data_IF_295846213365
#
_entry.id   IF_295846213365
#
_cell.length_a   1.000
_cell.length_b   1.000
_cell.length_c   1.000
_cell.angle_alpha   90.00
_cell.angle_beta   90.00
_cell.angle_gamma   90.00
#
_symmetry.space_group_name_H-M   'P 1'
#
loop_
_entity.id
_entity.type
_entity.pdbx_description
1 polymer ?
#
# COMPACT_ATOMS: atom_id res chain seq x y z
N UNK A 1 2.70 -10.90 15.71
CA UNK A 1 3.74 -10.79 16.04
C UNK A 1 4.55 -12.13 16.84
N UNK A 2 4.93 -12.91 16.45
CA UNK A 2 5.27 -14.17 17.70
C UNK A 2 3.75 -14.86 17.96
N UNK A 3 3.32 -15.60 18.93
CA UNK A 3 2.06 -16.09 19.24
C UNK A 3 0.88 -15.07 19.34
N UNK A 4 0.90 -13.29 18.66
CA UNK A 4 -0.25 -13.06 19.18
C UNK A 4 -1.04 -12.32 17.64
N UNK A 5 -2.23 -12.40 17.25
CA UNK A 5 -2.51 -11.86 16.12
C UNK A 5 -3.35 -9.99 16.75
N UNK A 6 -3.04 -9.56 15.88
CA UNK A 6 -4.08 -8.21 16.11
C UNK A 6 -4.97 -8.08 14.26
N UNK A 7 -5.89 -7.65 14.81
CA UNK A 7 -6.78 -6.67 13.59
C UNK A 7 -7.92 -6.10 13.75
N UNK A 8 -8.36 -4.90 12.75
CA UNK A 8 -9.51 -3.99 12.49
C UNK A 8 -10.70 -5.11 12.12
N UNK A 9 -11.80 -5.29 12.87
CA UNK A 9 -12.99 -5.73 13.12
C UNK A 9 -14.45 -4.45 13.55
N UNK A 10 -15.62 -4.72 13.44
CA UNK A 10 -16.46 -4.00 12.69
C UNK A 10 -17.00 -3.47 11.80
N UNK A 11 -17.57 -2.17 11.86
CA UNK A 11 -18.02 -2.18 10.52
C UNK A 11 -16.88 -1.07 9.57
N UNK A 12 -17.02 -1.53 8.08
CA UNK A 12 -16.18 -0.67 7.24
C UNK A 12 -15.69 0.49 7.30
N UNK A 13 -17.03 1.33 7.70
CA UNK A 13 -16.99 3.20 7.40
C UNK A 13 -15.96 3.35 8.63
N UNK A 14 -15.72 4.14 8.28
CA UNK A 14 -14.07 5.43 9.02
C UNK A 14 -14.84 6.55 9.02
N UNK A 15 -16.25 7.14 8.52
CA UNK A 15 -16.25 8.21 8.63
C UNK A 15 -18.16 8.78 8.06
N UNK A 16 -18.72 8.33 9.12
CA UNK A 16 -20.05 8.46 9.29
C UNK A 16 -20.94 9.77 8.53
N UNK A 17 -21.22 9.69 8.08
CA UNK A 17 -22.44 10.93 7.52
C UNK A 17 -23.49 11.24 8.66
N UNK A 18 -24.70 10.69 9.42
CA UNK A 18 -25.24 11.12 9.96
C UNK A 18 -24.10 10.91 12.04
N UNK A 19 -22.98 10.82 12.13
CA UNK A 19 -22.57 10.25 13.65
C UNK A 19 -22.99 8.96 14.32
N UNK A 20 -23.06 8.26 13.53
CA UNK A 20 -23.34 6.87 14.37
C UNK A 20 -22.49 6.23 15.02
N UNK A 21 -22.48 5.64 16.05
CA UNK A 21 -22.32 5.60 17.47
C UNK A 21 -22.59 3.91 17.94
N UNK A 22 -21.35 3.13 18.94
CA UNK A 22 -21.77 2.17 19.55
C UNK A 22 -22.91 2.57 20.66
N UNK A 23 -23.41 1.73 21.09
CA UNK A 23 -24.53 2.00 22.70
C UNK A 23 -23.62 3.07 23.63
N UNK A 24 -22.44 2.39 23.91
CA UNK A 24 -21.44 3.14 24.72
C UNK A 24 -21.17 4.51 23.99
N UNK A 25 -21.78 5.37 23.24
CA UNK A 25 -20.67 6.28 22.26
C UNK A 25 -19.77 5.88 21.37
N UNK A 26 -18.94 4.48 21.63
CA UNK A 26 -18.38 4.64 20.90
C UNK A 26 -17.97 4.11 19.53
N UNK A 27 -16.58 4.05 18.85
CA UNK A 27 -16.67 3.46 17.63
C UNK A 27 -17.37 2.31 17.52
N UNK A 28 -17.16 2.16 15.76
CA UNK A 28 -18.00 0.82 15.67
C UNK A 28 -17.03 -0.26 15.10
N UNK A 29 -16.10 0.35 14.42
CA UNK A 29 -15.20 -0.44 14.26
C UNK A 29 -13.83 -0.55 15.64
N UNK A 30 -13.54 -1.95 15.55
CA UNK A 30 -12.85 -1.81 16.77
C UNK A 30 -11.48 -2.61 16.80
N UNK A 31 -10.57 -2.83 17.41
CA UNK A 31 -9.24 -3.88 17.52
C UNK A 31 -9.97 -5.40 18.35
N UNK A 32 -9.24 -6.13 17.96
CA UNK A 32 -9.31 -7.06 18.40
C UNK A 32 -7.90 -7.99 18.81
N UNK A 33 -7.53 -8.67 19.66
CA UNK A 33 -5.94 -8.87 19.87
C UNK A 33 -6.50 -10.53 20.10
N UNK A 34 -5.55 -11.57 19.96
CA UNK A 34 -6.08 -13.10 19.75
C UNK A 34 -4.34 -13.56 20.51
N UNK A 35 -4.76 -14.40 20.88
CA UNK A 35 -3.41 -15.70 21.65
C UNK A 35 -3.70 -16.79 21.00
N UNK A 36 -2.74 -16.89 20.06
CA UNK A 36 -2.30 -17.85 18.96
C UNK A 36 -2.29 -19.18 19.57
N UNK A 37 -1.51 -18.85 20.63
CA UNK A 37 -0.80 -20.01 21.22
C UNK A 37 -2.45 -21.06 22.22
N UNK A 38 -3.33 -20.00 22.21
CA UNK A 38 -3.99 -20.69 23.45
C UNK A 38 -5.36 -20.37 22.20
N UNK A 39 -5.35 -21.37 20.95
CA UNK A 39 -6.31 -21.31 20.07
C UNK A 39 -7.60 -20.00 19.63
N UNK A 40 -6.62 -18.98 19.51
CA UNK A 40 -7.33 -17.77 18.97
C UNK A 40 -8.06 -17.16 20.43
N UNK A 41 -7.72 -17.46 21.52
CA UNK A 41 -8.78 -16.37 23.17
C UNK A 41 -8.49 -15.35 22.78
N UNK A 42 -9.18 -14.10 23.31
CA UNK A 42 -9.14 -13.11 23.34
C UNK A 42 -8.10 -12.53 24.66
N UNK A 43 -7.30 -11.72 24.43
CA UNK A 43 -6.69 -11.07 24.82
C UNK A 43 -7.32 -10.42 25.91
N UNK A 44 -7.25 -10.01 26.85
CA UNK A 44 -8.08 -8.98 27.92
C UNK A 44 -8.33 -8.01 27.91
N UNK A 45 -7.88 -7.15 27.29
CA UNK A 45 -7.83 -5.77 26.65
C UNK A 45 -8.74 -5.41 25.61
N UNK A 46 -9.80 -6.61 25.12
CA UNK A 46 -9.89 -6.49 23.61
C UNK A 46 -11.62 -7.07 24.14
N UNK A 47 -12.37 -6.78 23.22
CA UNK A 47 -12.21 -5.83 21.90
C UNK A 47 -11.65 -4.63 22.57
N UNK A 48 -11.15 -3.72 21.65
CA UNK A 48 -10.55 -2.12 22.22
C UNK A 48 -11.19 -1.27 20.91
N UNK A 49 -12.16 -0.73 21.52
CA UNK A 49 -12.95 0.39 21.12
C UNK A 49 -12.07 2.11 20.91
N UNK A 50 -12.82 3.02 20.16
CA UNK A 50 -12.49 4.41 20.65
C UNK A 50 -13.30 4.84 21.30
N UNK A 51 -13.28 5.66 22.50
CA UNK A 51 -14.31 6.47 23.76
C UNK A 51 -14.21 7.30 23.70
N UNK A 52 -15.63 8.86 24.13
CA UNK A 52 -15.09 9.65 23.95
C UNK A 52 -14.68 9.66 25.59
N UNK A 53 -14.50 11.00 25.75
CA UNK A 53 -14.10 12.24 25.27
C UNK A 53 -12.92 12.19 24.52
N UNK A 54 -12.17 11.58 24.45
CA UNK A 54 -10.79 11.30 23.79
C UNK A 54 -10.91 11.34 21.82
N UNK A 55 -11.82 10.30 22.25
CA UNK A 55 -12.15 9.85 20.64
C UNK A 55 -13.73 10.05 20.33
N UNK A 56 -13.81 11.41 19.84
CA UNK A 56 -15.38 11.51 19.80
C UNK A 56 -15.19 11.72 18.11
N UNK A 57 -16.32 10.98 17.36
CA UNK A 57 -16.41 10.35 16.09
C UNK A 57 -15.46 10.26 15.03
N UNK A 58 -14.60 9.15 15.99
CA UNK A 58 -13.64 8.93 15.39
C UNK A 58 -13.83 7.18 15.16
N UNK A 59 -12.87 6.66 13.97
CA UNK A 59 -12.84 4.86 13.86
C UNK A 59 -11.38 4.87 13.54
N UNK A 60 -10.88 3.45 13.78
CA UNK A 60 -9.80 2.82 13.45
C UNK A 60 -9.89 2.62 11.93
N UNK A 61 -8.74 2.98 11.32
CA UNK A 61 -8.77 3.24 9.77
C UNK A 61 -8.35 1.82 9.32
N UNK A 62 -7.34 1.23 10.10
CA UNK A 62 -6.51 -0.23 9.25
C UNK A 62 -6.39 -0.90 10.36
N UNK A 63 -5.65 -2.70 10.24
CA UNK A 63 -4.64 -3.40 11.19
C UNK A 63 -3.83 -2.62 11.87
N UNK A 64 -4.21 -2.57 12.91
CA UNK A 64 -2.93 -2.27 13.67
C UNK A 64 -1.45 -2.61 13.40
N UNK A 65 -0.19 -1.98 13.58
CA UNK A 65 0.96 -2.45 13.43
C UNK A 65 1.48 -2.70 14.88
N UNK A 66 2.41 -4.07 15.29
CA UNK A 66 2.67 -4.38 16.55
C UNK A 66 4.35 -3.31 16.34
N UNK A 67 4.55 -2.92 17.81
CA UNK A 67 6.14 -2.02 18.36
C UNK A 67 6.10 -2.29 19.62
N UNK A 68 7.22 -3.41 19.94
CA UNK A 68 7.66 -3.90 21.64
C UNK A 68 6.15 -4.25 22.40
N UNK A 69 6.09 -3.39 23.02
CA UNK A 69 4.38 -3.87 23.98
C UNK A 69 3.20 -2.91 23.75
N UNK A 70 3.43 -2.13 22.37
CA UNK A 70 2.55 -1.10 22.06
C UNK A 70 1.83 -1.71 20.53
N UNK A 71 0.26 -1.25 19.79
CA UNK A 71 -0.38 -1.64 19.41
C UNK A 71 -0.60 -0.10 18.88
N UNK A 72 -0.57 0.31 17.31
CA UNK A 72 0.12 1.49 16.86
C UNK A 72 -1.26 1.61 15.66
N UNK A 73 -1.95 2.59 15.34
CA UNK A 73 -3.23 2.65 14.78
C UNK A 73 -3.31 3.74 14.09
N UNK A 74 -3.75 3.95 12.80
CA UNK A 74 -4.36 5.16 12.10
C UNK A 74 -5.94 5.48 12.75
N UNK A 75 -6.09 6.60 13.10
CA UNK A 75 -7.12 6.93 13.39
C UNK A 75 -8.21 8.02 12.35
N UNK A 76 -9.18 8.07 12.18
CA UNK A 76 -9.76 9.08 11.34
C UNK A 76 -10.88 9.77 12.24
N UNK A 77 -11.08 10.84 12.25
CA UNK A 77 -12.09 11.65 13.07
C UNK A 77 -12.80 12.25 12.13
N UNK A 78 -14.63 12.37 11.95
CA UNK A 78 -15.01 13.27 10.77
C UNK A 78 -16.05 14.27 11.79
N UNK A 79 -15.71 15.30 11.05
CA UNK A 79 -16.79 16.74 11.34
C UNK A 79 -17.46 17.12 10.27
N UNK A 80 -18.04 17.89 10.70
CA UNK A 80 -19.47 18.20 9.23
C UNK A 80 -18.47 19.58 8.34
N UNK A 81 -17.44 19.55 8.27
CA UNK A 81 -16.73 20.18 7.73
C UNK A 81 -15.19 18.97 6.81
N UNK A 82 -15.11 18.30 7.38
CA UNK A 82 -14.08 17.21 6.75
C UNK A 82 -13.45 16.07 7.63
N UNK A 83 -12.63 15.85 7.22
CA UNK A 83 -12.00 14.49 8.24
C UNK A 83 -10.57 14.48 8.54
N UNK A 84 -10.09 14.73 9.62
CA UNK A 84 -8.98 14.72 10.62
C UNK A 84 -8.11 13.22 10.90
N UNK A 85 -7.03 13.52 10.52
CA UNK A 85 -6.05 12.24 10.56
C UNK A 85 -5.30 12.00 11.50
N UNK A 86 -4.88 11.34 12.43
CA UNK A 86 -4.08 10.93 13.89
C UNK A 86 -3.47 9.61 13.41
N UNK A 87 -2.70 9.61 14.94
CA UNK A 87 -2.29 8.35 15.18
C UNK A 87 -2.39 7.88 16.93
N UNK A 88 -2.45 6.86 17.32
CA UNK A 88 -3.10 6.29 18.68
C UNK A 88 -2.14 4.67 18.58
N UNK A 89 -1.80 4.87 19.95
CA UNK A 89 -0.93 3.71 20.29
C UNK A 89 -1.37 3.05 22.02
N UNK A 90 -2.06 1.60 22.04
CA UNK A 90 -2.38 1.39 23.10
C UNK A 90 -1.37 -0.20 23.31
N UNK A 91 -1.53 -0.09 24.67
CA UNK A 91 -0.87 -1.34 24.87
C UNK A 91 -1.19 -2.55 24.73
N UNK A 92 -0.34 -3.69 23.90
CA UNK A 92 -1.32 -5.13 23.03
C UNK A 92 -1.63 -5.82 24.09
N UNK A 93 -1.35 -5.35 25.71
CA UNK A 93 -2.15 -6.76 26.29
C UNK A 93 -3.53 -6.17 26.67
N UNK A 94 -3.12 -4.88 27.96
CA UNK A 94 -4.14 -4.60 28.06
C UNK A 94 -5.64 -3.57 27.73
N UNK A 95 -4.96 -3.21 26.25
CA UNK A 95 -5.97 -1.84 25.23
C UNK A 95 -5.48 -0.45 26.13
N UNK A 96 -5.19 -0.30 27.12
CA UNK A 96 -5.02 1.22 27.49
C UNK A 96 -4.02 1.56 26.82
N UNK A 97 -4.64 2.92 25.87
CA UNK A 97 -4.31 4.04 25.56
C UNK A 97 -2.80 4.86 26.24
N UNK A 98 -1.94 4.69 25.26
CA UNK A 98 -0.75 4.85 25.69
C UNK A 98 -0.25 6.41 25.69
N UNK A 99 -0.23 6.53 23.81
CA UNK A 99 -1.20 8.26 23.49
C UNK A 99 -1.27 8.27 22.08
N UNK A 100 -1.62 9.44 22.04
CA UNK A 100 -2.49 9.95 20.47
C UNK A 100 -2.24 10.94 20.34
N UNK A 101 -1.75 11.32 19.12
CA UNK A 101 -0.78 12.45 18.50
C UNK A 101 -1.73 13.63 18.52
N UNK A 102 -3.02 12.83 18.19
CA UNK A 102 -4.38 14.19 17.91
C UNK A 102 -4.64 14.43 16.09
N UNK A 103 -4.99 15.60 15.68
CA UNK A 103 -4.87 15.27 14.05
C UNK A 103 -3.56 15.97 14.09
N UNK A 104 -3.16 14.94 12.93
CA UNK A 104 -1.80 15.16 12.04
C UNK A 104 -1.78 15.88 10.59
N UNK A 105 -3.19 15.62 10.42
CA UNK A 105 -3.54 16.56 9.29
C UNK A 105 -5.47 16.66 9.29
N UNK A 106 -5.73 17.43 8.06
CA UNK A 106 -6.94 17.55 8.07
C UNK A 106 -7.32 17.99 6.72
N UNK A 107 -8.52 18.08 6.43
CA UNK A 107 -8.93 18.10 4.75
C UNK A 107 -10.53 17.46 4.48
N UNK A 108 -10.99 18.20 3.46
CA UNK A 108 -12.02 17.74 3.09
C UNK A 108 -11.74 16.60 1.99
N UNK A 109 -12.32 15.35 1.59
CA UNK A 109 -12.50 14.44 0.76
C UNK A 109 -13.41 14.46 -0.38
N UNK A 110 -13.46 14.69 -1.27
CA UNK A 110 -14.35 14.74 -2.40
C UNK A 110 -15.18 14.23 -3.00
N UNK A 111 -16.82 13.56 -2.23
CA UNK A 111 -18.00 12.89 -2.62
C UNK A 111 -18.09 12.38 -1.13
N UNK A 112 -17.80 12.92 0.03
CA UNK A 112 -18.51 12.47 0.93
C UNK A 112 -18.98 13.60 1.67
N UNK A 113 -19.73 13.76 1.16
CA UNK A 113 -20.55 15.23 1.72
C UNK A 113 -21.93 14.72 2.10
N UNK A 114 -22.57 13.87 1.97
CA UNK A 114 -23.64 12.89 2.04
C UNK A 114 -23.42 11.52 2.24
N UNK A 115 -22.73 10.96 1.80
CA UNK A 115 -22.02 9.75 1.93
C UNK A 115 -21.09 8.93 3.10
N UNK A 116 -21.53 7.90 3.44
CA UNK A 116 -20.65 6.87 4.81
C UNK A 116 -18.73 6.96 3.97
N UNK A 117 -17.75 7.54 4.52
CA UNK A 117 -16.46 7.23 4.18
C UNK A 117 -16.42 5.77 4.15
N UNK A 118 -15.25 5.41 3.56
CA UNK A 118 -14.38 4.01 3.49
C UNK A 118 -13.24 4.51 3.38
N UNK A 119 -12.25 3.92 4.44
CA UNK A 119 -11.09 3.72 4.27
C UNK A 119 -10.30 2.92 4.88
N UNK A 120 -8.82 2.54 4.28
CA UNK A 120 -8.31 1.68 5.15
C UNK A 120 -6.75 1.90 5.16
N UNK A 121 -6.28 2.97 6.38
CA UNK A 121 -5.19 3.22 6.11
C UNK A 121 -4.17 3.01 7.19
N UNK A 122 -2.59 2.52 7.21
CA UNK A 122 -2.31 1.52 8.03
C UNK A 122 -0.40 2.55 7.72
N UNK A 123 -0.31 2.33 9.67
CA UNK A 123 0.97 3.02 10.09
C UNK A 123 1.78 1.60 9.62
N UNK A 124 3.08 2.47 9.01
CA UNK A 124 4.54 2.06 8.29
C UNK A 124 5.04 1.72 9.69
N UNK A 125 6.24 0.61 10.26
CA UNK A 125 6.94 0.38 11.21
C UNK A 125 8.45 0.31 10.36
N UNK A 126 9.65 0.51 10.52
CA UNK A 126 10.67 0.61 10.04
C UNK A 126 11.41 1.05 10.67
N UNK A 127 12.92 0.10 10.82
CA UNK A 127 14.31 1.57 10.88
C UNK A 127 14.45 1.90 13.05
N UNK A 128 13.13 1.88 13.71
CA UNK A 128 12.85 2.14 14.75
C UNK A 128 11.90 3.52 14.97
N UNK A 129 11.27 3.47 13.79
CA UNK A 129 10.40 4.63 13.02
C UNK A 129 9.16 4.17 12.88
N UNK A 130 7.91 5.40 13.16
CA UNK A 130 6.58 5.10 12.31
C UNK A 130 6.81 6.09 11.30
N UNK A 131 5.38 5.22 9.87
CA UNK A 131 5.90 6.56 8.94
C UNK A 131 4.16 6.55 8.76
N UNK A 132 3.49 7.49 8.25
CA UNK A 132 2.06 7.43 8.51
C UNK A 132 2.04 8.42 6.77
N UNK A 133 1.56 8.03 5.73
CA UNK A 133 0.55 8.77 4.59
C UNK A 133 -0.95 8.87 5.35
N UNK A 134 -1.03 10.35 5.34
CA UNK A 134 -2.51 10.56 5.70
C UNK A 134 -3.51 11.22 4.65
N UNK A 135 -2.84 10.99 3.38
CA UNK A 135 -4.07 11.23 2.04
C UNK A 135 -4.61 12.56 2.27
N UNK A 136 -3.82 13.83 2.82
CA UNK A 136 -4.74 14.80 3.37
C UNK A 136 -3.44 15.85 3.21
N UNK A 137 -2.75 15.44 1.90
CA UNK A 137 -1.62 16.56 2.10
C UNK A 137 -0.56 16.10 2.79
N UNK A 138 -0.20 15.12 3.94
CA UNK A 138 1.13 14.84 4.52
C UNK A 138 0.84 13.39 4.65
N UNK A 139 3.24 13.35 4.83
CA UNK A 139 3.42 12.24 4.99
C UNK A 139 4.05 12.70 6.11
N UNK A 140 3.68 11.60 7.27
CA UNK A 140 4.69 12.10 8.78
C UNK A 140 5.55 10.79 9.17
N UNK A 141 6.86 11.30 9.96
CA UNK A 141 7.60 10.33 10.75
C UNK A 141 7.24 10.69 11.90
N UNK A 142 7.40 9.05 12.81
CA UNK A 142 6.61 9.53 14.54
C UNK A 142 7.85 8.71 15.72
N UNK A 143 8.20 9.32 16.51
CA UNK A 143 8.93 8.39 17.19
C UNK A 143 7.83 7.32 17.86
N UNK A 144 8.13 6.18 17.76
CA UNK A 144 6.83 5.15 18.36
C UNK A 144 7.00 4.72 19.92
N UNK A 145 7.25 5.50 20.60
CA UNK A 145 7.57 5.37 22.03
C UNK A 145 6.65 6.47 22.89
N UNK A 146 6.26 7.62 22.07
CA UNK A 146 5.61 8.99 22.30
C UNK A 146 4.50 9.48 21.51
N UNK A 147 4.64 8.88 20.31
CA UNK A 147 4.15 9.69 19.40
C UNK A 147 4.36 11.00 18.94
N UNK A 148 6.19 11.21 19.10
CA UNK A 148 6.53 13.05 18.54
C UNK A 148 6.79 13.03 17.31
N UNK A 149 6.30 13.51 16.33
CA UNK A 149 6.54 13.60 15.01
C UNK A 149 8.03 14.03 15.18
N UNK A 150 8.87 13.18 13.96
CA UNK A 150 10.20 13.65 14.00
C UNK A 150 10.54 14.81 13.00
N UNK A 151 9.17 14.27 11.50
CA UNK A 151 9.65 15.18 11.02
C UNK A 151 8.14 15.20 10.36
N UNK A 152 7.74 16.17 8.86
CA UNK A 152 5.86 16.07 8.39
C UNK A 152 6.70 16.89 7.07
N UNK A 153 6.20 15.47 5.93
CA UNK A 153 6.78 16.50 4.45
C UNK A 153 5.21 16.82 4.05
N UNK A 154 4.96 17.71 3.46
CA UNK A 154 3.59 18.50 2.53
C UNK A 154 3.60 17.98 1.33
N UNK A 155 2.95 17.18 0.21
CA UNK A 155 2.83 16.95 -0.61
C UNK A 155 1.51 17.88 -1.81
N UNK A 156 1.85 18.12 -2.81
CA UNK A 156 0.55 18.41 -3.45
C UNK A 156 -0.32 17.64 -3.30
N UNK A 157 -1.62 18.04 -3.93
CA UNK A 157 -2.97 16.83 -3.49
C UNK A 157 -3.74 17.62 -5.11
N UNK A 158 -3.96 16.65 -5.78
CA UNK A 158 -5.09 16.80 -7.30
C UNK A 158 -6.39 17.22 -7.13
N UNK A 159 -6.75 18.45 -7.63
CA UNK A 159 -8.32 19.15 -7.42
C UNK A 159 -8.94 18.51 -8.19
N UNK A 160 -10.13 18.14 -7.92
CA UNK A 160 -11.24 17.81 -9.40
C UNK A 160 -11.69 19.19 -10.19
N UNK A 161 -11.58 20.66 -9.02
CA UNK A 161 -11.91 21.86 -9.45
C UNK A 161 -11.42 22.24 -10.92
N UNK A 162 -11.99 22.25 -12.03
CA UNK A 162 -11.93 23.05 -12.87
C UNK A 162 -11.72 22.30 -14.45
N UNK A 163 -12.09 20.73 -14.08
CA UNK A 163 -11.60 19.85 -15.53
C UNK A 163 -13.22 19.58 -16.26
N UNK A 164 -12.23 19.76 -17.40
CA UNK A 164 -13.53 19.50 -18.37
C UNK A 164 -13.67 17.59 -19.41
N UNK A 165 -12.99 17.47 -18.76
CA UNK A 165 -13.52 16.04 -18.85
C UNK A 165 -12.50 14.73 -18.13
N UNK A 166 -13.21 13.80 -17.46
CA UNK A 166 -12.86 12.48 -16.50
C UNK A 166 -11.87 11.83 -17.31
N UNK A 167 -10.56 12.02 -17.12
CA UNK A 167 -9.97 10.25 -17.23
C UNK A 167 -10.43 9.71 -16.16
N UNK A 168 -10.31 8.59 -15.93
CA UNK A 168 -10.31 7.65 -14.68
C UNK A 168 -8.68 7.73 -13.81
N UNK A 169 -8.84 8.81 -13.40
CA UNK A 169 -7.84 8.77 -12.43
C UNK A 169 -7.30 8.07 -11.79
N UNK A 170 -6.74 6.46 -11.70
CA UNK A 170 -6.93 5.36 -11.71
C UNK A 170 -5.98 5.42 -9.69
N UNK A 171 -5.47 5.95 -9.60
CA UNK A 171 -4.56 6.06 -8.46
C UNK A 171 -6.05 7.19 -7.46
N UNK A 172 -7.01 7.65 -7.29
CA UNK A 172 -8.06 7.55 -6.78
C UNK A 172 -8.68 5.87 -5.97
N UNK A 173 -8.34 5.05 -6.38
CA UNK A 173 -8.52 4.02 -6.18
C UNK A 173 -7.97 3.14 -5.51
N UNK A 174 -7.09 3.98 -5.21
CA UNK A 174 -5.95 3.11 -4.17
C UNK A 174 -6.89 3.06 -2.42
N UNK A 175 -6.72 2.02 -2.14
CA UNK A 175 -7.87 1.54 -1.14
C UNK A 175 -6.82 1.74 0.05
N UNK A 176 -5.10 0.95 -0.10
CA UNK A 176 -4.32 0.46 0.92
C UNK A 176 -3.09 1.59 0.90
N UNK A 177 -2.55 2.17 1.09
CA UNK A 177 -1.63 2.65 1.09
C UNK A 177 -0.96 3.23 2.16
N UNK A 178 0.15 2.47 2.80
CA UNK A 178 1.28 2.58 3.78
C UNK A 178 2.27 3.15 3.22
N UNK A 179 3.35 3.36 3.91
CA UNK A 179 4.60 3.86 3.13
C UNK A 179 5.27 2.52 3.26
N UNK A 180 5.87 2.59 2.27
CA UNK A 180 7.22 1.50 1.85
C UNK A 180 8.49 1.97 1.76
N UNK A 181 9.22 1.15 3.63
CA UNK A 181 10.28 1.63 3.50
C UNK A 181 11.25 0.97 3.71
N UNK A 182 12.63 1.47 2.88
CA UNK A 182 13.86 -0.04 2.46
C UNK A 182 15.07 1.21 1.96
N UNK A 183 16.40 0.72 2.67
CA UNK A 183 17.26 1.43 2.59
C UNK A 183 17.21 2.96 2.68
N UNK A 184 16.99 3.62 3.75
CA UNK A 184 16.78 4.93 4.04
C UNK A 184 15.90 5.67 3.20
N UNK A 185 15.32 5.39 2.45
CA UNK A 185 13.66 5.86 1.52
C UNK A 185 12.89 5.56 2.03
N UNK A 186 11.69 6.09 1.57
CA UNK A 186 10.08 6.58 1.74
C UNK A 186 9.24 6.38 0.58
N UNK A 187 8.83 5.34 0.03
CA UNK A 187 8.11 5.66 -0.98
C UNK A 187 6.61 5.66 -0.39
N UNK A 188 5.98 6.33 -1.17
CA UNK A 188 4.51 6.99 -1.00
C UNK A 188 3.81 6.99 -2.13
N UNK A 189 2.41 6.39 -2.40
CA UNK A 189 1.47 6.51 -3.56
C UNK A 189 0.09 6.78 -2.63
N UNK A 190 -0.05 8.16 -2.35
CA UNK A 190 -0.54 8.62 -1.88
C UNK A 190 -2.63 9.10 -2.75
N UNK A 191 -3.63 8.29 -2.27
CA UNK A 191 -4.77 8.27 -2.92
C UNK A 191 -5.16 9.90 -3.58
N UNK A 192 -4.75 11.03 -2.82
CA UNK A 192 -5.25 12.24 -3.64
C UNK A 192 -4.24 12.82 -4.47
N UNK A 193 -3.29 11.88 -4.76
CA UNK A 193 -2.12 12.46 -5.76
C UNK A 193 -1.84 11.56 -6.28
N UNK A 194 -1.95 11.85 -7.97
CA UNK A 194 -1.83 10.86 -8.70
C UNK A 194 0.40 10.71 -8.53
N UNK A 195 1.40 11.06 -8.41
CA UNK A 195 2.34 10.70 -8.13
C UNK A 195 3.07 10.03 -7.58
N UNK A 196 4.08 8.98 -7.90
CA UNK A 196 4.52 8.00 -6.62
C UNK A 196 5.80 9.09 -5.98
N UNK A 197 6.33 8.97 -5.07
CA UNK A 197 7.40 9.47 -4.53
C UNK A 197 8.20 8.94 -3.53
N UNK A 198 9.48 9.07 -3.61
CA UNK A 198 10.26 9.00 -1.98
C UNK A 198 11.14 9.99 -1.73
N UNK A 199 10.65 9.86 -0.60
CA UNK A 199 11.25 10.66 1.08
C UNK A 199 12.39 10.09 1.08
N UNK A 200 13.36 10.64 2.00
CA UNK A 200 14.42 10.47 2.42
C UNK A 200 13.87 10.19 4.20
N UNK A 201 14.06 8.86 4.92
CA UNK A 201 13.55 8.29 6.06
C UNK A 201 13.69 9.21 7.08
N UNK A 202 15.17 9.85 6.95
CA UNK A 202 15.52 10.83 8.82
C UNK A 202 15.00 12.13 8.68
N UNK A 203 14.68 12.51 7.46
CA UNK A 203 14.79 14.18 7.87
C UNK A 203 13.22 14.25 6.57
N UNK A 204 12.55 13.61 6.11
CA UNK A 204 11.48 13.56 4.90
C UNK A 204 11.40 14.66 3.65
N UNK A 205 13.37 15.25 3.28
CA UNK A 205 12.92 15.62 1.87
C UNK A 205 12.51 14.57 0.89
N UNK A 206 12.42 15.25 0.16
CA UNK A 206 11.41 15.26 -0.68
C UNK A 206 12.74 14.45 -1.87
N UNK A 207 13.08 13.10 -2.15
CA UNK A 207 14.57 12.74 -2.97
C UNK A 207 13.90 12.33 -4.64
N UNK A 208 12.91 12.10 -4.79
CA UNK A 208 12.52 12.46 -6.19
C UNK A 208 10.79 11.99 -6.52
N UNK A 209 10.16 12.78 -7.48
CA UNK A 209 8.64 12.10 -7.37
C UNK A 209 8.89 11.67 -9.04
N UNK A 210 7.71 10.78 -9.18
CA UNK A 210 7.29 10.44 -10.23
C UNK A 210 6.53 11.30 -11.70
N UNK A 211 6.77 11.72 -12.98
CA UNK A 211 5.93 11.94 -13.51
C UNK A 211 5.17 11.77 -14.13
N UNK A 212 4.09 12.80 -14.32
CA UNK A 212 2.65 11.99 -14.45
C UNK A 212 1.74 10.96 -15.66
N UNK A 213 3.04 10.51 -16.39
CA UNK A 213 3.03 9.41 -17.63
C UNK A 213 3.52 8.29 -17.13
N UNK A 214 3.73 8.13 -15.54
CA UNK A 214 4.82 6.68 -15.59
C UNK A 214 4.20 5.44 -15.06
N UNK A 215 3.28 6.33 -13.91
CA UNK A 215 2.62 5.65 -12.85
C UNK A 215 1.18 6.26 -12.54
N UNK A 216 0.81 6.45 -13.76
CA UNK A 216 -0.65 6.88 -13.54
C UNK A 216 -2.11 5.85 -12.90
N UNK A 217 -1.62 4.94 -13.32
CA UNK A 217 -2.46 3.44 -13.42
C UNK A 217 -1.66 3.09 -11.75
N UNK A 218 -0.60 3.21 -11.10
CA UNK A 218 0.13 2.13 -10.14
C UNK A 218 -1.70 2.27 -8.70
N UNK A 219 -1.94 1.01 -8.21
CA UNK A 219 -2.75 1.40 -7.20
C UNK A 219 -2.26 0.90 -5.88
N UNK A 220 -1.17 -0.39 -6.22
CA UNK A 220 -0.19 -0.71 -5.23
C UNK A 220 1.65 -0.19 -5.44
N UNK A 221 1.46 -0.42 -4.17
CA UNK A 221 3.46 0.01 -3.95
C UNK A 221 3.41 -1.80 -3.35
N UNK A 222 4.24 -2.63 -4.28
CA UNK A 222 4.31 -3.77 -4.15
C UNK A 222 5.33 -4.53 -3.14
N UNK A 223 6.17 -3.72 -3.86
CA UNK A 223 7.88 -4.34 -2.85
C UNK A 223 9.19 -3.46 -3.47
N UNK A 224 10.27 -3.94 -3.20
CA UNK A 224 11.38 -3.43 -3.67
C UNK A 224 11.57 -4.89 -4.21
N UNK A 225 12.11 -4.83 -5.82
CA UNK A 225 13.14 -6.18 -6.52
C UNK A 225 14.49 -5.72 -7.09
N UNK A 226 15.18 -6.53 -6.26
CA UNK A 226 16.18 -5.53 -6.55
C UNK A 226 16.84 -4.12 -6.00
N UNK A 227 17.39 -3.21 -7.14
CA UNK A 227 17.17 -2.16 -7.04
C UNK A 227 16.21 -1.40 -7.35
N UNK A 228 15.03 -1.78 -7.78
CA UNK A 228 13.85 -1.42 -7.84
C UNK A 228 12.46 -1.56 -7.38
N UNK A 229 11.92 -0.24 -7.41
CA UNK A 229 10.81 -0.20 -6.69
C UNK A 229 9.24 -0.44 -7.66
N UNK A 230 8.73 -1.51 -6.81
CA UNK A 230 7.86 -2.01 -8.05
C UNK A 230 6.30 -1.74 -8.12
N UNK A 231 5.63 -1.24 -8.61
CA UNK A 231 3.87 -0.32 -8.80
C UNK A 231 3.16 -1.56 -9.43
N UNK A 232 2.43 -1.56 -8.98
CA UNK A 232 0.92 -2.70 -9.34
C UNK A 232 0.29 -2.10 -9.52
N UNK A 233 -1.01 -2.18 -10.72
CA UNK A 233 -2.03 -1.49 -11.11
C UNK A 233 -3.00 -2.17 -12.47
N UNK A 234 -2.76 -1.14 -13.56
CA UNK A 234 -3.21 -1.91 -14.61
C UNK A 234 -2.18 -2.70 -15.61
N UNK A 235 -0.78 -2.16 -15.24
CA UNK A 235 0.51 -2.13 -15.29
C UNK A 235 0.91 -2.82 -13.94
N UNK A 236 2.23 -3.66 -14.19
CA UNK A 236 3.35 -3.57 -13.33
C UNK A 236 4.93 -2.58 -13.85
N UNK A 237 5.14 -1.56 -12.93
CA UNK A 237 6.21 -0.85 -13.47
C UNK A 237 7.23 -0.80 -12.24
N UNK A 238 8.92 -1.18 -13.20
CA UNK A 238 9.66 -1.13 -12.22
C UNK A 238 10.34 0.13 -12.02
N UNK A 239 10.20 0.90 -10.97
CA UNK A 239 10.94 2.11 -10.83
C UNK A 239 12.38 2.06 -10.47
N UNK A 240 13.65 2.34 -10.81
CA UNK A 240 14.61 2.52 -9.73
C UNK A 240 14.44 3.59 -8.46
N UNK A 241 15.21 2.82 -7.62
CA UNK A 241 14.83 2.98 -6.39
C UNK A 241 14.94 4.36 -5.92
N UNK A 242 16.33 4.60 -6.33
CA UNK A 242 17.04 5.89 -5.77
C UNK A 242 16.48 6.97 -6.40
N UNK A 243 16.45 7.02 -7.73
CA UNK A 243 15.48 8.55 -8.84
C UNK A 243 14.32 8.32 -9.66
N UNK A 244 14.02 6.84 -9.26
CA UNK A 244 12.07 7.01 -9.63
C UNK A 244 12.19 7.05 -11.04
N UNK A 245 12.87 6.76 -11.55
CA UNK A 245 13.17 6.57 -12.95
C UNK A 245 12.83 5.29 -13.44
N UNK A 246 11.89 5.11 -14.69
CA UNK A 246 11.18 3.78 -15.08
C UNK A 246 11.86 2.70 -15.45
N UNK A 247 12.13 1.98 -15.09
CA UNK A 247 13.11 1.00 -15.91
C UNK A 247 12.69 -0.34 -16.78
N UNK A 248 11.20 -0.39 -16.50
CA UNK A 248 10.41 -1.51 -17.07
C UNK A 248 9.02 -1.07 -16.65
N UNK A 249 8.11 -1.51 -17.70
CA UNK A 249 7.05 -1.60 -17.35
C UNK A 249 5.92 -3.24 -18.20
N UNK A 250 5.07 -3.74 -17.88
CA UNK A 250 4.31 -4.86 -18.15
C UNK A 250 2.98 -4.83 -18.03
N UNK A 251 2.24 -4.76 -18.92
CA UNK A 251 2.42 -4.78 -20.63
C UNK A 251 2.93 -3.89 -21.17
N UNK A 252 4.15 -3.65 -21.70
CA UNK A 252 4.80 -2.33 -22.88
C UNK A 252 4.18 -2.23 -23.46
N UNK A 253 4.65 -1.06 -24.02
CA UNK A 253 4.18 -1.55 -25.54
C UNK A 253 4.37 -1.99 -27.05
N UNK A 254 5.93 -2.63 -26.31
CA UNK A 254 6.38 -4.17 -27.21
C UNK A 254 5.44 -5.13 -26.85
N UNK A 255 4.59 -5.24 -25.99
CA UNK A 255 3.38 -6.29 -25.65
C UNK A 255 3.26 -6.77 -26.74
N UNK A 256 3.03 -8.26 -27.44
CA UNK A 256 1.44 -8.83 -28.68
C UNK A 256 0.28 -8.65 -28.13
N UNK A 257 -0.66 -7.96 -28.56
CA UNK A 257 -1.67 -7.82 -28.37
C UNK A 257 -2.39 -6.72 -27.36
N UNK A 258 -1.66 -5.85 -27.78
CA UNK A 258 -2.12 -4.28 -27.33
C UNK A 258 -3.45 -3.66 -28.74
N UNK A 259 -4.52 -3.92 -28.36
CA UNK A 259 -5.56 -4.11 -29.28
C UNK A 259 -6.94 -2.94 -28.39
N UNK A 260 -7.10 -2.12 -29.03
CA UNK A 260 -7.41 -0.90 -28.11
C UNK A 260 -7.29 -0.57 -26.75
N UNK A 261 -7.77 0.65 -26.34
CA UNK A 261 -7.41 1.20 -25.09
C UNK A 261 -7.31 0.69 -24.25
N UNK A 262 -7.30 -0.33 -23.38
CA UNK A 262 -6.62 -1.17 -22.38
C UNK A 262 -5.87 -1.99 -21.74
N UNK A 263 -4.86 -1.98 -21.21
CA UNK A 263 -3.94 -2.67 -21.11
C UNK A 263 -3.97 -4.29 -21.00
N UNK A 264 -3.71 -5.21 -21.88
CA UNK A 264 -3.68 -6.80 -21.65
C UNK A 264 -2.40 -7.51 -21.69
N UNK A 265 -2.33 -8.67 -20.68
CA UNK A 265 -3.11 -8.56 -19.45
C UNK A 265 -3.13 -7.45 -18.56
N UNK A 266 -4.41 -7.02 -17.97
CA UNK A 266 -4.23 -6.29 -16.52
C UNK A 266 -4.22 -6.98 -15.59
N UNK A 267 -3.24 -6.20 -14.47
CA UNK A 267 -3.85 -6.66 -13.54
C UNK A 267 -5.11 -6.38 -12.47
N UNK A 268 -5.29 -7.35 -11.96
CA UNK A 268 -6.35 -8.08 -10.81
C UNK A 268 -5.67 -8.17 -9.97
N UNK A 269 -6.07 -7.43 -8.77
CA UNK A 269 -5.48 -7.19 -7.07
C UNK A 269 -4.20 -7.26 -6.67
N UNK A 270 -3.49 -7.13 -5.75
CA UNK A 270 -1.98 -7.00 -5.27
C UNK A 270 -1.12 -7.85 -5.87
N UNK A 271 0.00 -7.82 -6.42
CA UNK A 271 1.29 -8.94 -6.19
C UNK A 271 1.72 -8.76 -5.34
N UNK A 272 3.08 -9.66 -5.35
CA UNK A 272 4.10 -10.02 -4.52
C UNK A 272 5.41 -9.89 -5.10
N UNK A 273 6.58 -8.99 -4.29
CA UNK A 273 7.66 -9.53 -4.62
C UNK A 273 8.13 -10.84 -3.81
N UNK A 274 9.14 -11.42 -4.84
CA UNK A 274 10.04 -12.50 -3.99
C UNK A 274 11.34 -12.66 -4.86
N UNK A 275 12.50 -12.00 -4.10
CA UNK A 275 13.55 -12.07 -4.88
C UNK A 275 13.49 -11.07 -5.56
N UNK A 276 13.66 -11.36 -6.63
CA UNK A 276 13.88 -9.97 -7.91
C UNK A 276 12.74 -10.41 -8.76
N UNK A 277 11.56 -11.39 -8.35
CA UNK A 277 10.98 -11.66 -8.92
C UNK A 277 9.68 -10.73 -8.92
N UNK A 278 8.37 -10.76 -9.73
CA UNK A 278 7.10 -9.90 -9.27
C UNK A 278 6.33 -11.69 -9.34
N UNK A 279 5.24 -11.73 -8.72
CA UNK A 279 3.99 -12.59 -8.81
C UNK A 279 2.89 -11.78 -8.85
N UNK A 280 2.57 -11.53 -10.16
CA UNK A 280 1.20 -10.60 -10.54
C UNK A 280 0.18 -11.06 -10.88
N UNK A 281 -1.10 -11.27 -9.97
CA UNK A 281 -2.81 -11.94 -10.73
C UNK A 281 -3.03 -10.92 -11.81
N UNK A 282 -3.37 -12.03 -12.44
CA UNK A 282 -4.12 -11.38 -13.53
C UNK A 282 -5.28 -12.40 -13.82
N UNK A 283 -6.24 -11.68 -14.87
CA UNK A 283 -7.72 -12.51 -14.84
C UNK A 283 -7.20 -14.39 -15.28
N UNK A 284 -7.28 -14.87 -14.43
CA UNK A 284 -7.38 -16.20 -14.81
C UNK A 284 -6.10 -17.07 -14.30
N UNK A 285 -5.06 -16.60 -14.07
CA UNK A 285 -3.39 -16.50 -13.76
C UNK A 285 -2.59 -15.81 -12.98
N UNK A 286 -1.42 -16.22 -12.82
CA UNK A 286 -0.29 -15.80 -11.84
C UNK A 286 0.83 -15.40 -13.14
N UNK A 287 1.06 -14.54 -13.39
CA UNK A 287 2.19 -14.22 -13.97
C UNK A 287 3.39 -14.06 -12.97
N UNK A 288 4.65 -14.87 -13.53
CA UNK A 288 5.99 -14.50 -12.71
C UNK A 288 7.14 -13.49 -13.40
N UNK A 289 7.03 -12.15 -13.24
CA UNK A 289 7.60 -11.23 -14.28
C UNK A 289 8.90 -10.65 -13.80
N UNK A 290 10.27 -10.59 -14.17
CA UNK A 290 10.97 -9.91 -14.23
C UNK A 290 11.82 -9.51 -15.16
N UNK A 291 12.20 -7.84 -15.26
CA UNK A 291 13.15 -7.12 -16.11
C UNK A 291 14.10 -7.98 -16.85
N UNK A 292 14.20 -8.25 -18.00
CA UNK A 292 15.65 -9.12 -18.72
C UNK A 292 16.77 -8.09 -17.88
N UNK A 293 17.64 -9.14 -17.50
CA UNK A 293 19.07 -8.41 -17.59
C UNK A 293 19.65 -7.63 -18.90
N UNK A 294 20.17 -6.67 -18.52
CA UNK A 294 21.25 -6.11 -19.98
C UNK A 294 21.51 -7.18 -20.20
N UNK A 295 21.22 -7.34 -21.76
CA UNK A 295 21.68 -7.72 -22.88
C UNK A 295 23.22 -6.59 -22.80
N UNK A 296 24.95 -7.24 -22.86
CA UNK A 296 25.34 -6.02 -23.14
C UNK A 296 25.54 -5.10 -23.88
N UNK A 297 25.09 -4.01 -23.28
CA UNK A 297 25.03 -2.76 -24.48
C UNK A 297 25.85 -2.63 -25.28
N UNK A 298 25.48 -2.35 -26.54
CA UNK A 298 26.53 -1.92 -27.84
C UNK A 298 27.10 -0.62 -26.84
N UNK A 299 28.23 -0.69 -26.91
CA UNK A 299 29.68 0.44 -26.77
C UNK A 299 29.12 1.48 -27.26
N UNK A 300 29.37 2.54 -25.89
CA UNK A 300 28.59 4.30 -26.83
C UNK A 300 29.48 4.87 -27.80
N UNK A 301 28.72 5.28 -28.78
CA UNK A 301 29.50 5.40 -30.15
C UNK A 301 29.75 6.85 -29.13
N UNK A 302 31.21 7.07 -29.60
CA UNK A 302 32.24 8.62 -29.19
C UNK A 302 31.76 9.49 -30.20
N UNK A 303 30.80 10.43 -30.10
CA UNK A 303 30.54 11.28 -30.66
C UNK A 303 30.00 12.19 -29.42
N UNK A 304 30.69 13.41 -29.21
CA UNK A 304 30.11 14.58 -27.75
C UNK A 304 29.24 15.03 -28.43
N UNK A 305 28.29 15.44 -27.73
CA UNK A 305 27.31 16.21 -27.21
C UNK A 305 26.71 16.18 -25.66
N UNK A 306 27.45 16.19 -25.04
CA UNK A 306 26.88 16.74 -23.61
C UNK A 306 25.53 17.00 -22.89
N UNK A 307 24.92 17.75 -24.31
CA UNK A 307 23.46 17.69 -23.78
C UNK A 307 21.60 16.65 -24.55
N UNK A 308 22.23 15.68 -24.76
CA UNK A 308 21.11 14.74 -24.96
C UNK A 308 20.36 14.31 -23.72
N UNK A 309 19.98 14.20 -22.88
CA UNK A 309 19.41 13.49 -22.33
C UNK A 309 18.90 12.33 -22.61
N UNK A 310 19.54 10.84 -22.69
CA UNK A 310 19.55 9.82 -22.97
C UNK A 310 17.94 9.14 -22.76
N UNK A 311 17.08 9.24 -23.88
CA UNK A 311 15.89 8.99 -23.55
C UNK A 311 16.02 7.04 -23.08
N UNK A 312 16.05 6.83 -22.00
CA UNK A 312 16.81 5.20 -21.82
C UNK A 312 15.23 4.51 -22.41
N UNK A 313 15.12 3.58 -22.94
CA UNK A 313 13.80 2.84 -23.42
C UNK A 313 13.61 1.85 -22.51
N UNK A 314 12.38 1.48 -22.17
CA UNK A 314 12.32 0.82 -20.93
C UNK A 314 12.66 -1.02 -21.24
N UNK A 315 13.13 -1.62 -20.27
CA UNK A 315 14.24 -2.81 -20.51
C UNK A 315 12.53 -4.18 -20.98
N UNK A 316 12.75 -4.63 -22.18
CA UNK A 316 11.99 -5.67 -21.77
C UNK A 316 11.38 -6.51 -20.39
N UNK A 317 9.93 -6.99 -20.19
CA UNK A 317 10.43 -7.65 -19.42
C UNK A 317 9.43 -9.23 -19.73
N UNK A 318 10.12 -10.24 -19.35
CA UNK A 318 10.25 -11.34 -19.61
C UNK A 318 9.21 -11.93 -18.43
N UNK A 319 8.20 -13.19 -18.85
CA UNK A 319 7.30 -13.70 -18.19
C UNK A 319 8.30 -14.87 -18.09
N UNK A 320 9.36 -15.22 -16.54
CA UNK A 320 9.75 -16.39 -16.36
C UNK A 320 8.75 -17.55 -16.05
N UNK A 321 7.85 -17.10 -15.36
CA UNK A 321 6.40 -18.07 -15.64
C UNK A 321 4.91 -17.69 -15.53
N UNK A 322 4.38 -18.76 -15.76
CA UNK A 322 2.93 -18.66 -15.86
C UNK A 322 2.13 -19.91 -15.29
N UNK A 323 0.92 -19.48 -14.85
CA UNK A 323 0.56 -19.82 -12.88
C UNK A 323 -0.87 -19.51 -12.97
N UNK A 324 -1.65 -20.59 -14.15
CA UNK A 324 -3.03 -20.80 -14.71
C UNK A 324 -3.70 -21.34 -13.26
N UNK A 325 -4.54 -20.32 -13.12
CA UNK A 325 -5.80 -20.77 -11.85
C UNK A 325 -7.50 -21.37 -12.67
N UNK A 326 -7.39 -20.47 -13.92
CA UNK A 326 -8.42 -21.21 -14.92
C UNK A 326 -9.81 -20.44 -13.93
N UNK A 327 -10.96 -20.63 -14.52
CA UNK A 327 -12.20 -19.76 -13.78
C UNK A 327 -12.29 -19.45 -12.49
N UNK A 328 -11.09 -20.35 -11.60
CA UNK A 328 -10.92 -20.42 -9.83
C UNK A 328 -10.27 -18.81 -9.88
N UNK A 329 -9.71 -18.21 -11.22
CA UNK A 329 -8.82 -16.97 -10.49
C UNK A 329 -9.51 -15.38 -11.41
N UNK A 330 -10.43 -15.99 -12.09
CA UNK A 330 -11.28 -15.00 -13.40
C UNK A 330 -11.22 -13.65 -13.05
N UNK A 331 -11.51 -13.68 -11.79
CA UNK A 331 -11.92 -12.27 -10.75
C UNK A 331 -10.81 -11.41 -10.14
N UNK A 332 -9.50 -12.29 -10.36
CA UNK A 332 -7.75 -11.68 -9.50
C UNK A 332 -8.19 -11.93 -8.60
N UNK A 333 -7.13 -10.92 -7.58
CA UNK A 333 -7.01 -11.73 -6.20
C UNK A 333 -5.47 -10.86 -5.54
N UNK A 334 -6.06 -10.81 -4.40
CA UNK A 334 -4.55 -10.42 -3.37
C UNK A 334 -3.64 -11.85 -3.13
N UNK A 335 -2.11 -11.77 -3.37
CA UNK A 335 -1.17 -12.81 -3.08
C UNK A 335 -1.04 -12.23 -1.44
N UNK A 336 -0.50 -13.18 -0.87
CA UNK A 336 -0.37 -13.15 0.51
C UNK A 336 0.92 -14.55 0.74
N UNK A 337 2.07 -14.35 1.01
CA UNK A 337 3.10 -15.13 1.45
C UNK A 337 2.20 -15.68 3.15
N UNK A 338 2.33 -16.56 3.13
CA UNK A 338 1.89 -17.16 4.50
C UNK A 338 3.00 -18.64 4.76
N UNK A 339 3.91 -18.46 5.32
CA UNK A 339 4.79 -19.56 5.76
C UNK A 339 5.16 -20.23 4.47
N UNK A 340 4.92 -21.50 4.79
CA UNK A 340 5.21 -22.70 3.24
C UNK A 340 3.62 -22.78 2.13
N UNK A 341 2.82 -21.62 2.51
CA UNK A 341 1.81 -21.58 1.15
C UNK A 341 1.96 -20.09 0.24
N UNK A 342 1.63 -19.66 -0.40
CA UNK A 342 1.27 -18.45 -1.38
C UNK A 342 -0.27 -18.96 -1.14
N UNK A 343 -0.69 -17.10 -0.25
CA UNK A 343 -2.42 -17.32 -0.63
C UNK A 343 -2.74 -17.14 -1.42
N UNK A 344 -3.72 -16.89 -2.24
CA UNK A 344 -4.89 -16.14 -3.08
C UNK A 344 -5.89 -15.99 -2.58
N UNK A 345 -6.33 -14.51 -2.40
CA UNK A 345 -7.84 -14.35 -1.93
C UNK A 345 -8.00 -13.30 -2.97
N UNK A 346 -9.09 -14.08 -3.35
CA UNK A 346 -9.99 -13.44 -4.43
C UNK A 346 -11.47 -13.19 -3.36
N UNK A 347 -12.55 -11.97 -4.35
CA UNK A 347 -13.43 -11.75 -3.81
C UNK A 347 -14.40 -12.84 -3.81
N UNK A 348 -14.55 -13.79 -3.91
CA UNK A 348 -15.32 -15.32 -3.88
C UNK A 348 -14.52 -16.24 -3.45
N UNK A 349 -13.31 -16.55 -2.70
CA UNK A 349 -12.50 -17.90 -2.45
C UNK A 349 -10.83 -17.29 -1.96
N UNK A 350 -10.83 -18.21 -1.12
CA UNK A 350 -9.34 -17.96 -0.68
C UNK A 350 -8.87 -19.15 -1.40
N UNK A 351 -7.49 -19.00 -1.42
CA UNK A 351 -6.57 -20.70 -2.44
C UNK A 351 -5.71 -20.55 -1.55
N UNK A 352 -4.86 -21.42 -1.20
CA UNK A 352 -3.86 -21.92 -0.85
C UNK A 352 -3.24 -22.60 -1.28
N UNK A 353 -1.35 -22.29 -1.89
CA UNK A 353 -0.74 -23.18 -2.82
C UNK A 353 0.39 -23.40 -2.10
N UNK A 354 0.88 -24.74 -1.77
CA UNK A 354 2.36 -25.01 -1.36
C UNK A 354 3.49 -24.79 -2.18
N UNK A 355 4.51 -24.99 -1.25
CA UNK A 355 6.23 -24.95 -1.63
C UNK A 355 6.64 -26.07 -2.58
N UNK A 356 7.05 -25.76 -3.68
CA UNK A 356 7.49 -27.07 -4.03
C UNK A 356 9.03 -27.53 -3.65
N UNK A 357 9.53 -28.47 -3.28
CA UNK A 357 10.88 -28.86 -2.94
C UNK A 357 11.71 -28.91 -3.48
N UNK A 358 11.23 -29.08 -4.97
CA UNK A 358 12.01 -29.49 -6.44
C UNK A 358 12.92 -27.98 -7.21
N UNK A 359 11.95 -26.87 -6.37
CA UNK A 359 12.67 -25.84 -7.01
C UNK A 359 13.99 -25.10 -6.16
N UNK A 360 15.25 -25.61 -6.00
CA UNK A 360 16.16 -25.40 -5.15
C UNK A 360 16.50 -24.03 -5.21
N UNK A 361 15.98 -23.06 -6.49
CA UNK A 361 16.55 -21.90 -6.30
C UNK A 361 15.84 -20.17 -6.00
N UNK A 362 14.75 -20.44 -5.68
CA UNK A 362 13.77 -19.49 -4.85
C UNK A 362 12.40 -19.17 -5.91
N UNK A 363 11.26 -19.43 -4.84
CA UNK A 363 10.14 -19.10 -4.98
C UNK A 363 8.92 -20.27 -5.42
N UNK A 364 8.08 -20.10 -5.27
CA UNK A 364 6.54 -21.48 -5.22
C UNK A 364 5.87 -21.24 -6.84
N UNK A 365 5.80 -23.04 -7.10
CA UNK A 365 5.01 -23.78 -6.38
C UNK A 365 4.89 -25.02 -6.69
N UNK A 366 3.29 -25.69 -6.58
CA UNK A 366 2.54 -26.44 -7.32
C UNK A 366 1.22 -26.36 -7.17
N UNK A 367 0.77 -26.35 -8.01
CA UNK A 367 -1.04 -26.32 -8.20
C UNK A 367 -2.11 -27.22 -7.16
#
# INVERSE_FOLDING_TARGET
AGETLYARMGSPVTGWANFESAVDGGSLGYLVGLDLSREGLLLPGFPLRLLPPTFEHAEFEGAPVVWENLIVAAILERDNVGVRRGVAAFNRWTGDLVWYTGPLASGSVDGIERANYISHQLVSSAGGRLFYNTNLGHVVCLDPADGRVIWQTRYRRESLQGRTYPRPDRFRYRTVTPCLVSGGLVYCAPQDAPEVFALDATNGALVWSSDAGGTEDAIHLVGIAGENLVCGGDHVVWLDRGSGRMIARFPGANTPGMVHALPDPRGLGRGLVVGDQVYWPVAGEVLVLQPDDPSPEVAPSSTGDDSQVQLTVPKPVRIAARYPLGSRGAEGGNLVPAGEYLIYASPRRIMAFERSPRDARGAWPKF
#
